data_IF_475560733459
#
_entry.id   IF_475560733459
#
_cell.length_a   1.000
_cell.length_b   1.000
_cell.length_c   1.000
_cell.angle_alpha   90.00
_cell.angle_beta   90.00
_cell.angle_gamma   90.00
#
_symmetry.space_group_name_H-M   'P 1'
#
loop_
_entity.id
_entity.type
_entity.pdbx_description
1 polymer ?
#
# COMPACT_ATOMS: atom_id res chain seq x y z
N UNK A 1 10.89 8.62 -8.14
CA UNK A 1 10.46 8.26 -7.16
C UNK A 1 11.57 6.92 -7.13
N UNK A 2 12.19 6.51 -6.73
CA UNK A 2 13.39 4.85 -6.41
C UNK A 2 12.60 4.19 -5.51
N UNK A 3 12.56 2.77 -5.86
CA UNK A 3 12.40 1.54 -4.80
C UNK A 3 12.50 1.70 -2.96
N UNK A 4 13.64 2.40 -2.67
CA UNK A 4 14.50 2.97 -1.34
C UNK A 4 13.10 4.13 -0.51
N UNK A 5 12.52 5.12 -1.87
CA UNK A 5 12.19 5.99 -1.34
C UNK A 5 10.01 5.53 -1.01
N UNK A 6 9.89 4.78 -2.03
CA UNK A 6 8.95 4.45 -1.78
C UNK A 6 8.77 3.29 -0.51
N UNK A 7 9.91 2.32 -0.38
CA UNK A 7 9.63 1.63 0.73
C UNK A 7 9.82 2.58 2.05
N UNK A 8 10.41 3.73 2.14
CA UNK A 8 10.23 4.90 3.04
C UNK A 8 9.20 5.40 3.55
N UNK A 9 8.57 5.82 1.92
CA UNK A 9 7.43 6.13 2.50
C UNK A 9 6.21 5.17 2.49
N UNK A 10 6.47 4.31 2.63
CA UNK A 10 5.35 3.26 3.26
C UNK A 10 5.74 2.63 4.71
N UNK A 11 6.76 2.73 5.26
CA UNK A 11 7.30 2.73 6.66
C UNK A 11 7.04 3.38 7.08
N UNK A 12 6.95 4.92 6.86
CA UNK A 12 6.36 5.79 7.41
C UNK A 12 4.60 6.30 7.88
N UNK A 13 4.28 5.86 6.47
CA UNK A 13 2.43 5.19 6.76
C UNK A 13 2.17 4.16 7.46
N UNK A 14 2.93 3.36 7.80
CA UNK A 14 2.46 2.14 8.51
C UNK A 14 2.71 1.90 9.67
N UNK A 15 3.66 3.23 10.28
CA UNK A 15 4.22 3.15 11.75
C UNK A 15 5.20 2.44 11.81
N UNK A 16 5.82 1.94 10.76
CA UNK A 16 7.51 1.06 10.75
C UNK A 16 8.70 1.50 11.81
N UNK A 17 9.11 1.49 12.70
CA UNK A 17 10.20 1.91 13.48
C UNK A 17 11.30 1.06 13.20
N UNK A 18 11.78 -0.32 12.49
CA UNK A 18 12.65 -0.94 12.51
C UNK A 18 13.51 -0.47 11.21
N UNK A 19 14.40 -1.49 10.55
CA UNK A 19 15.44 -0.72 9.71
C UNK A 19 14.86 -1.54 8.46
N UNK A 20 15.15 -0.34 7.36
CA UNK A 20 15.09 -1.27 6.01
C UNK A 20 16.11 -1.53 5.18
N UNK A 21 16.61 -2.61 5.63
CA UNK A 21 17.82 -3.44 4.40
C UNK A 21 17.27 -3.27 3.23
N UNK A 22 17.91 -3.24 1.52
CA UNK A 22 18.10 -3.59 0.95
C UNK A 22 19.47 -4.53 0.61
N UNK A 23 18.51 -5.62 0.23
CA UNK A 23 19.45 -6.82 -0.34
C UNK A 23 20.07 -7.12 -1.89
N UNK A 24 21.40 -6.26 -1.48
CA UNK A 24 22.00 -5.86 -2.91
C UNK A 24 22.51 -7.17 -3.66
N UNK A 25 22.56 -8.23 -3.39
CA UNK A 25 22.93 -9.97 -3.40
C UNK A 25 21.71 -10.29 -4.99
N UNK A 26 20.45 -9.39 -4.62
CA UNK A 26 19.64 -9.66 -5.53
C UNK A 26 19.93 -8.58 -6.56
N UNK A 27 19.46 -9.29 -8.32
CA UNK A 27 19.65 -8.09 -9.34
C UNK A 27 18.45 -7.47 -8.85
N UNK A 28 18.88 -6.26 -9.23
CA UNK A 28 17.80 -5.13 -10.16
C UNK A 28 16.87 -5.41 -11.19
N UNK A 29 15.76 -5.05 -11.38
CA UNK A 29 15.69 -4.89 -12.65
C UNK A 29 15.81 -3.89 -13.82
N UNK A 30 14.65 -3.58 -13.95
CA UNK A 30 14.89 -2.73 -15.70
C UNK A 30 14.80 -1.11 -14.47
N UNK A 31 16.12 -0.45 -14.44
CA UNK A 31 16.17 1.05 -14.02
C UNK A 31 14.74 2.15 -13.98
N UNK A 32 14.28 1.95 -15.02
CA UNK A 32 13.50 3.13 -15.17
C UNK A 32 12.02 2.43 -16.14
N UNK A 33 10.59 2.67 -15.56
CA UNK A 33 9.62 1.61 -16.62
C UNK A 33 8.60 2.84 -16.15
N UNK A 34 8.37 4.23 -16.62
CA UNK A 34 7.73 5.17 -16.67
C UNK A 34 6.78 4.94 -18.44
N UNK A 35 6.01 5.40 -17.87
CA UNK A 35 4.83 6.10 -18.95
C UNK A 35 4.89 7.42 -19.34
N UNK A 36 5.57 7.79 -20.13
CA UNK A 36 4.72 9.50 -21.13
C UNK A 36 2.84 9.71 -20.65
N UNK A 37 2.43 9.99 -20.17
CA UNK A 37 1.50 11.13 -19.81
C UNK A 37 0.74 12.56 -20.87
N UNK A 38 2.39 12.71 -21.53
CA UNK A 38 1.84 13.86 -22.38
C UNK A 38 0.61 14.05 -23.09
N UNK A 39 0.21 13.24 -23.75
CA UNK A 39 -1.05 13.31 -23.97
C UNK A 39 -2.49 12.73 -23.28
N UNK A 40 -1.80 12.23 -22.05
CA UNK A 40 -3.48 12.57 -21.23
C UNK A 40 -3.40 14.02 -20.86
N UNK A 41 -2.57 14.49 -20.60
CA UNK A 41 -2.86 15.47 -20.39
C UNK A 41 -3.23 16.58 -21.11
N UNK A 42 -2.62 16.36 -21.98
CA UNK A 42 -3.54 17.06 -23.37
C UNK A 42 -4.84 17.17 -23.49
N UNK A 43 -5.77 15.99 -23.25
CA UNK A 43 -7.23 15.76 -23.12
C UNK A 43 -7.25 16.39 -21.94
N UNK A 44 -7.04 17.13 -20.93
CA UNK A 44 -7.70 17.85 -19.99
C UNK A 44 -7.52 16.91 -18.94
N UNK A 45 -6.78 15.43 -19.33
CA UNK A 45 -7.16 14.31 -18.17
C UNK A 45 -5.67 14.64 -16.90
N UNK A 46 -5.71 14.98 -15.61
CA UNK A 46 -5.15 15.17 -14.87
C UNK A 46 -4.55 13.71 -13.42
N UNK A 47 -3.91 13.44 -12.93
CA UNK A 47 -4.37 12.64 -11.81
C UNK A 47 -4.34 13.79 -10.61
N UNK A 48 -5.59 13.21 -9.75
CA UNK A 48 -5.93 13.77 -8.46
C UNK A 48 -5.26 13.36 -7.55
N UNK A 49 -4.85 11.99 -7.50
CA UNK A 49 -4.35 11.01 -5.86
C UNK A 49 -2.63 11.32 -6.18
N UNK A 50 -1.99 11.67 -4.96
CA UNK A 50 -0.77 11.93 -5.26
C UNK A 50 -0.47 10.48 -4.36
N UNK A 51 0.88 9.77 -4.44
CA UNK A 51 1.19 8.85 -4.25
C UNK A 51 0.93 8.22 -2.60
N UNK A 52 1.44 9.33 -2.09
CA UNK A 52 1.46 9.19 -0.36
C UNK A 52 -0.34 9.46 -0.01
N UNK A 53 -0.77 10.17 -0.48
CA UNK A 53 -2.41 10.30 0.01
C UNK A 53 -3.30 8.68 -0.43
N UNK A 54 -2.12 8.16 -1.82
CA UNK A 54 -2.99 6.60 -2.57
C UNK A 54 -2.74 5.83 -1.43
N UNK A 55 -1.47 5.55 -0.98
CA UNK A 55 -1.12 4.59 -0.33
C UNK A 55 -1.30 4.44 1.09
N UNK A 56 -1.66 6.03 2.01
CA UNK A 56 -2.43 5.75 2.80
C UNK A 56 -3.61 5.20 2.75
N UNK A 57 -4.43 5.89 1.93
CA UNK A 57 -5.76 5.02 1.88
C UNK A 57 -5.91 3.57 1.78
N UNK A 58 -5.51 2.70 0.65
CA UNK A 58 -4.56 1.51 0.65
C UNK A 58 -4.32 1.02 1.91
N UNK A 59 -3.87 1.18 2.94
CA UNK A 59 -3.21 1.25 3.99
C UNK A 59 -4.89 1.28 5.31
N UNK A 60 -5.44 2.28 4.82
CA UNK A 60 -6.90 2.56 5.87
C UNK A 60 -7.85 1.15 5.53
N UNK A 61 -7.88 1.45 4.18
CA UNK A 61 -8.44 0.15 4.11
C UNK A 61 -8.37 -1.38 4.35
N UNK A 62 -6.93 -1.68 4.19
CA UNK A 62 -6.33 -3.13 4.68
C UNK A 62 -6.42 -3.51 6.14
N UNK A 63 -6.40 -2.04 6.91
CA UNK A 63 -6.18 -2.57 8.22
C UNK A 63 -7.86 -2.73 9.02
N UNK A 64 -8.59 -1.98 8.66
CA UNK A 64 -10.04 -1.73 8.70
C UNK A 64 -10.45 -3.32 8.33
N UNK A 65 -9.79 -4.30 7.11
CA UNK A 65 -10.55 -5.14 6.40
C UNK A 65 -10.04 -6.51 7.61
N UNK A 66 -8.44 -6.39 7.86
CA UNK A 66 -8.19 -6.97 9.18
C UNK A 66 -8.32 -7.24 10.01
N UNK A 67 -9.07 -6.13 10.23
CA UNK A 67 -9.78 -6.36 11.93
C UNK A 67 -11.00 -6.84 11.79
N UNK A 68 -11.51 -6.83 10.87
CA UNK A 68 -13.15 -7.33 10.52
C UNK A 68 -12.53 -9.13 10.34
N UNK A 69 -12.04 -9.87 9.72
CA UNK A 69 -11.41 -10.64 9.57
C UNK A 69 -11.22 -11.78 11.26
N UNK A 70 -10.59 -10.90 12.24
CA UNK A 70 -10.48 -11.63 13.60
C UNK A 70 -11.65 -11.23 14.44
N UNK A 71 -12.79 -10.10 13.96
CA UNK A 71 -13.73 -10.10 14.86
C UNK A 71 -15.30 -11.46 14.24
N UNK A 72 -14.43 -11.53 13.09
CA UNK A 72 -15.38 -12.71 12.36
C UNK A 72 -15.26 -14.49 13.12
N UNK A 73 -13.59 -14.23 13.06
CA UNK A 73 -13.38 -15.31 13.82
C UNK A 73 -13.60 -15.71 15.34
N UNK A 74 -14.09 -14.87 15.75
CA UNK A 74 -14.08 -15.00 17.12
C UNK A 74 -15.41 -14.90 17.78
N UNK A 75 -16.65 -15.00 16.59
CA UNK A 75 -17.84 -15.22 16.89
C UNK A 75 -18.53 -16.56 16.99
N UNK A 76 -17.98 -17.08 17.82
CA UNK A 76 -19.02 -18.44 18.26
C UNK A 76 -20.05 -18.14 18.31
N UNK A 77 -20.96 -19.50 17.55
CA UNK A 77 -22.90 -19.15 17.46
C UNK A 77 -23.11 -19.64 18.92
N UNK A 78 -23.53 -19.04 19.64
CA UNK A 78 -24.67 -19.47 21.04
C UNK A 78 -25.63 -20.75 20.28
N UNK A 79 -24.81 -21.53 20.96
CA UNK A 79 -25.62 -22.91 20.43
C UNK A 79 -27.20 -22.84 21.28
N UNK A 80 -28.34 -22.38 20.87
CA UNK A 80 -29.56 -22.41 21.22
C UNK A 80 -29.93 -23.66 21.63
N UNK A 81 -30.36 -24.17 22.67
CA UNK A 81 -31.00 -25.93 23.28
C UNK A 81 -31.54 -24.90 23.36
N UNK A 82 -33.10 -26.10 22.86
CA UNK A 82 -34.33 -26.17 23.45
C UNK A 82 -34.13 -27.36 24.10
#
# INVERSE_FOLDING_TARGET
>A
MTIRETAGLISEIVGFHGEIVLDTSRPDGTMQKLLDVSRLNAFGWQHSIQIRTGLKKVYEWYASTASNLETAASATPRRVTG
#
